data_IF_755469248387
#
_entry.id   IF_755469248387
#
_cell.length_a   1.000
_cell.length_b   1.000
_cell.length_c   1.000
_cell.angle_alpha   90.00
_cell.angle_beta   90.00
_cell.angle_gamma   90.00
#
_symmetry.space_group_name_H-M   'P 1'
#
loop_
_entity.id
_entity.type
_entity.pdbx_description
1 polymer ?
#
# COMPACT_ATOMS: atom_id res chain seq x y z
N UNK A 1 -8.76 -32.21 -9.82
CA UNK A 1 -8.30 -31.07 -9.22
C UNK A 1 -10.49 -30.88 -8.98
N UNK A 2 -10.96 -30.30 -7.96
CA UNK A 2 -12.20 -29.39 -7.81
C UNK A 2 -12.70 -28.63 -8.25
N UNK A 3 -14.01 -27.82 -9.04
CA UNK A 3 -14.26 -26.94 -8.67
C UNK A 3 -14.96 -26.06 -6.73
N UNK A 4 -14.33 -24.79 -7.19
CA UNK A 4 -14.77 -23.82 -5.40
C UNK A 4 -15.36 -22.68 -5.92
N UNK A 5 -15.83 -22.11 -5.17
CA UNK A 5 -16.17 -20.96 -5.26
C UNK A 5 -15.02 -20.10 -5.25
N UNK A 6 -14.92 -18.93 -5.85
CA UNK A 6 -13.87 -17.68 -5.59
C UNK A 6 -13.43 -17.31 -4.22
N UNK A 7 -13.90 -17.17 -3.36
CA UNK A 7 -14.22 -16.92 -1.98
C UNK A 7 -12.68 -18.10 -1.70
N UNK A 8 -13.33 -19.13 -1.65
CA UNK A 8 -12.66 -20.26 -1.20
C UNK A 8 -11.29 -20.41 -1.80
N UNK A 9 -11.03 -20.37 -3.14
CA UNK A 9 -9.56 -20.10 -3.33
C UNK A 9 -9.08 -19.42 -3.48
N UNK A 10 -9.59 -17.90 -3.14
CA UNK A 10 -8.97 -16.49 -2.32
C UNK A 10 -8.26 -17.02 -1.04
N UNK A 11 -8.60 -17.61 -0.34
CA UNK A 11 -8.18 -18.01 1.18
C UNK A 11 -6.58 -18.53 0.48
N UNK A 12 -6.82 -19.23 -0.19
CA UNK A 12 -5.04 -20.17 -0.52
C UNK A 12 -4.60 -19.53 -1.58
N UNK A 13 -4.84 -18.31 -2.75
CA UNK A 13 -4.21 -17.23 -3.44
C UNK A 13 -3.72 -16.43 -2.89
N UNK A 14 -4.43 -15.90 -2.11
CA UNK A 14 -4.08 -14.35 -1.45
C UNK A 14 -2.60 -14.34 -0.80
N UNK A 15 -2.50 -14.94 -0.44
CA UNK A 15 -1.65 -15.29 1.10
C UNK A 15 -0.91 -16.19 0.87
N UNK A 16 0.96 -16.01 1.24
CA UNK A 16 0.99 -14.69 1.94
C UNK A 16 1.67 -13.41 1.15
N UNK A 17 1.08 -12.14 1.16
CA UNK A 17 1.26 -11.17 -0.07
C UNK A 17 2.20 -9.73 0.49
N UNK A 18 3.13 -9.09 -0.04
CA UNK A 18 3.78 -8.11 0.12
C UNK A 18 2.36 -7.29 0.32
N UNK A 19 2.24 -6.55 1.66
CA UNK A 19 1.56 -5.27 2.21
C UNK A 19 2.11 -3.65 1.76
N UNK A 20 1.99 -2.91 0.95
CA UNK A 20 2.23 -1.30 0.91
C UNK A 20 1.50 0.00 1.68
N UNK A 21 2.44 0.89 1.67
CA UNK A 21 1.07 1.57 1.68
C UNK A 21 1.19 2.96 0.36
N UNK A 22 -0.15 2.89 -0.06
CA UNK A 22 0.05 4.05 -1.40
C UNK A 22 -0.60 5.38 -1.02
N UNK A 23 0.70 6.21 -0.95
CA UNK A 23 0.35 7.98 -0.03
C UNK A 23 -0.43 8.61 -1.16
N UNK A 24 -1.39 9.13 -0.93
CA UNK A 24 -1.97 9.33 -1.55
C UNK A 24 -2.17 11.13 -1.67
N UNK A 25 -2.48 11.97 -2.23
CA UNK A 25 -2.42 13.63 -1.91
C UNK A 25 -4.08 14.40 -2.03
N UNK A 26 -4.43 14.55 -0.56
CA UNK A 26 -5.61 15.06 -0.20
C UNK A 26 -5.68 17.25 -1.07
N UNK A 27 -6.02 17.41 -1.74
CA UNK A 27 -5.77 18.68 -2.46
C UNK A 27 -6.63 19.74 -1.71
N UNK A 28 -7.58 19.04 -1.46
CA UNK A 28 -8.39 19.90 -0.58
C UNK A 28 -8.03 20.49 1.10
N UNK A 29 -7.85 19.27 1.42
CA UNK A 29 -7.20 19.37 2.87
C UNK A 29 -5.66 19.68 3.23
N UNK A 30 -5.06 19.62 1.91
CA UNK A 30 -3.69 20.10 1.61
C UNK A 30 -2.36 18.88 2.65
N UNK A 31 -3.29 17.33 2.47
CA UNK A 31 -2.29 16.44 3.47
C UNK A 31 -2.23 15.21 2.39
N UNK A 32 -1.14 14.45 3.24
CA UNK A 32 -1.19 12.98 2.67
C UNK A 32 -2.00 12.08 3.50
N UNK A 33 -2.78 11.43 2.83
CA UNK A 33 -3.55 10.51 2.90
C UNK A 33 -2.75 8.52 2.49
N UNK A 34 -2.02 8.02 3.05
CA UNK A 34 -2.15 6.58 3.45
C UNK A 34 -3.03 5.66 3.65
N UNK A 35 -3.08 5.00 2.76
CA UNK A 35 -3.94 3.49 2.65
C UNK A 35 -3.40 2.07 2.49
N UNK A 36 -3.31 1.21 3.19
CA UNK A 36 -2.66 -0.11 3.12
C UNK A 36 -3.23 -1.34 2.27
N UNK A 37 -2.20 -1.48 0.89
CA UNK A 37 -3.16 -2.41 0.14
C UNK A 37 -2.42 -3.76 0.05
N UNK A 38 -2.52 -5.04 -0.48
CA UNK A 38 -2.03 -6.20 -1.07
C UNK A 38 -2.03 -6.04 -2.31
N UNK A 39 -2.86 -5.86 -3.25
CA UNK A 39 -2.61 -5.73 -4.53
C UNK A 39 -1.97 -4.57 -5.22
N UNK A 40 -0.55 -4.95 -5.79
CA UNK A 40 0.45 -3.94 -6.55
C UNK A 40 1.18 -5.20 -6.76
N UNK A 41 1.70 -4.91 -8.21
CA UNK A 41 2.71 -5.73 -9.08
C UNK A 41 3.80 -4.92 -9.96
N UNK A 42 5.28 -4.77 -10.08
CA UNK A 42 5.81 -3.98 -11.11
C UNK A 42 4.74 -4.62 -12.64
N UNK A 43 4.72 -3.60 -13.35
CA UNK A 43 4.31 -3.72 -14.95
C UNK A 43 5.18 -3.05 -15.78
N UNK A 44 6.38 -3.03 -15.87
CA UNK A 44 7.31 -2.46 -16.79
C UNK A 44 9.05 -1.97 -16.06
N UNK A 45 9.91 -2.74 -16.64
CA UNK A 45 11.51 -2.23 -16.50
C UNK A 45 11.66 -0.98 -17.07
N UNK A 46 11.13 -0.93 -18.18
CA UNK A 46 11.83 0.69 -18.93
C UNK A 46 10.89 1.24 -19.80
N UNK A 47 9.61 2.30 -19.53
CA UNK A 47 10.04 3.11 -18.54
C UNK A 47 9.65 2.00 -17.04
N UNK A 48 10.15 2.13 -16.09
CA UNK A 48 9.77 1.85 -14.65
C UNK A 48 8.79 2.02 -14.71
N UNK A 49 7.83 0.74 -14.28
CA UNK A 49 6.21 1.30 -14.02
C UNK A 49 5.92 0.29 -12.95
N UNK A 50 4.55 0.65 -12.06
CA UNK A 50 4.36 0.06 -10.85
C UNK A 50 2.73 0.27 -10.80
N UNK A 51 1.78 -0.90 -10.87
CA UNK A 51 0.64 -1.01 -10.61
C UNK A 51 -0.19 -1.23 -9.16
N UNK A 52 -1.10 -0.16 -8.34
CA UNK A 52 -1.72 -1.01 -7.48
C UNK A 52 -3.31 -0.73 -7.75
N UNK A 53 -4.26 -2.00 -7.14
CA UNK A 53 -5.42 -2.05 -7.16
C UNK A 53 -6.12 -1.53 -6.27
N UNK A 54 -7.04 -0.52 -6.23
CA UNK A 54 -8.06 -0.06 -5.12
C UNK A 54 -9.42 0.42 -5.29
N UNK A 55 -10.33 -0.15 -4.35
CA UNK A 55 -11.39 0.13 -4.24
C UNK A 55 -12.30 1.29 -4.59
N UNK A 56 -13.49 1.35 -5.59
CA UNK A 56 -13.87 2.81 -5.42
C UNK A 56 -14.29 3.66 -4.38
N UNK A 57 -14.69 2.85 -3.86
CA UNK A 57 -15.46 3.16 -2.29
C UNK A 57 -14.35 3.95 -1.40
N UNK A 58 -13.06 3.75 -1.44
CA UNK A 58 -11.81 4.10 -0.78
C UNK A 58 -11.64 5.47 -0.91
N UNK A 59 -11.38 6.20 -0.28
CA UNK A 59 -11.20 8.14 -0.22
C UNK A 59 -10.25 8.05 -1.24
N UNK A 60 -8.87 7.17 -0.87
CA UNK A 60 -7.61 7.63 -1.82
C UNK A 60 -8.09 6.85 -3.54
N UNK A 61 -8.94 5.91 -3.90
CA UNK A 61 -9.74 6.19 -4.83
C UNK A 61 -9.82 7.77 -5.84
N UNK A 62 -10.83 8.19 -4.90
CA UNK A 62 -10.95 9.52 -5.20
C UNK A 62 -9.81 10.30 -5.40
N UNK A 63 -8.92 10.58 -4.38
CA UNK A 63 -7.65 11.63 -4.40
C UNK A 63 -6.86 10.75 -5.50
N UNK A 64 -6.42 9.38 -6.12
CA UNK A 64 -5.77 9.37 -7.19
C UNK A 64 -6.25 9.70 -8.57
N UNK A 65 -8.09 9.47 -9.05
CA UNK A 65 -8.08 10.27 -9.67
C UNK A 65 -8.24 11.61 -9.75
N UNK A 66 -8.04 12.70 -8.85
CA UNK A 66 -8.30 13.90 -8.38
C UNK A 66 -6.65 14.66 -9.08
N UNK A 67 -5.61 13.67 -8.74
CA UNK A 67 -4.43 14.22 -8.66
C UNK A 67 -3.47 13.33 -9.34
N UNK A 68 -3.73 11.82 -9.97
CA UNK A 68 -2.52 11.36 -10.67
C UNK A 68 -1.17 11.12 -10.25
N UNK A 69 -1.33 10.87 -8.87
CA UNK A 69 0.22 11.15 -8.27
C UNK A 69 -0.18 10.05 -6.88
N UNK A 70 0.89 9.38 -6.46
CA UNK A 70 1.10 8.43 -5.19
C UNK A 70 2.51 8.28 -4.74
N UNK A 71 2.88 7.86 -3.58
CA UNK A 71 3.93 7.38 -3.09
C UNK A 71 3.85 5.63 -3.46
N UNK A 72 4.42 5.06 -3.46
CA UNK A 72 3.97 3.26 -3.10
C UNK A 72 4.94 3.28 -1.84
N UNK A 73 4.83 3.33 -0.77
CA UNK A 73 5.90 2.95 0.34
C UNK A 73 6.03 1.25 0.84
N UNK A 74 6.90 1.20 1.06
CA UNK A 74 7.15 -0.47 1.11
C UNK A 74 7.61 -0.68 3.26
N UNK A 75 6.73 -0.72 4.03
CA UNK A 75 6.58 -0.76 5.24
C UNK A 75 7.11 -1.85 5.72
N UNK A 76 8.34 -1.59 7.36
CA UNK A 76 9.00 -2.72 7.40
C UNK A 76 7.86 -3.15 8.49
N UNK A 77 8.12 -4.50 9.33
CA UNK A 77 7.33 -4.92 10.40
C UNK A 77 7.04 -4.20 11.99
N UNK A 78 8.17 -3.38 11.81
CA UNK A 78 8.27 -1.93 12.83
C UNK A 78 6.76 -1.04 13.14
N UNK A 79 6.57 -1.25 11.95
CA UNK A 79 5.35 0.00 11.56
C UNK A 79 3.88 -0.90 11.15
N UNK A 80 3.83 -2.32 11.89
CA UNK A 80 2.55 -3.03 11.62
C UNK A 80 1.28 -2.70 12.05
N UNK A 81 1.34 -1.71 13.42
CA UNK A 81 0.08 -1.20 13.58
C UNK A 81 -0.48 -0.05 12.85
N UNK A 82 0.60 0.88 12.36
CA UNK A 82 0.33 2.07 11.57
C UNK A 82 -0.27 1.64 10.36
N UNK A 83 0.09 0.49 9.99
CA UNK A 83 -0.10 0.28 8.42
C UNK A 83 -1.60 -0.26 8.63
N UNK A 84 -1.97 -1.28 9.36
CA UNK A 84 -3.28 -1.79 10.13
C UNK A 84 -4.26 -0.46 10.47
N UNK A 85 -3.88 0.63 10.71
CA UNK A 85 -4.30 1.60 11.40
C UNK A 85 -5.17 2.42 9.28
N UNK A 86 -4.01 2.45 8.97
CA UNK A 86 -4.10 3.14 7.27
C UNK A 86 -4.81 2.23 6.91
N UNK A 87 -5.27 1.41 6.37
CA UNK A 87 -5.97 -0.28 5.78
C UNK A 87 -7.02 -0.38 6.29
N UNK A 88 -7.47 -0.07 7.23
CA UNK A 88 -8.99 -0.12 8.55
C UNK A 88 -9.40 1.46 8.83
N UNK A 89 -9.16 2.36 8.51
CA UNK A 89 -9.61 3.77 8.71
C UNK A 89 -9.79 4.55 7.70
N UNK A 90 -10.56 5.24 7.22
CA UNK A 90 -10.52 6.29 6.00
C UNK A 90 -10.44 7.47 6.55
N UNK A 91 -9.27 8.31 5.61
CA UNK A 91 -8.99 9.75 5.75
C UNK A 91 -9.44 10.33 5.53
N UNK A 92 -11.13 10.02 5.16
CA UNK A 92 -12.24 11.17 4.58
C UNK A 92 -12.67 12.10 5.68
N UNK A 93 -12.45 11.76 7.11
CA UNK A 93 -12.54 12.19 8.38
C UNK A 93 -11.76 12.36 9.28
N UNK A 94 -10.57 12.03 8.86
CA UNK A 94 -9.61 11.67 9.79
C UNK A 94 -8.20 12.42 9.38
N UNK A 95 -7.03 12.29 10.06
CA UNK A 95 -5.69 12.91 9.30
C UNK A 95 -4.82 11.43 9.81
N UNK A 96 -4.71 10.43 8.98
CA UNK A 96 -4.14 9.33 9.29
C UNK A 96 -2.92 9.36 9.68
N UNK A 97 -1.66 10.38 9.39
CA UNK A 97 -0.18 10.42 9.41
C UNK A 97 -0.72 11.32 10.81
N UNK A 98 -1.76 12.41 11.59
CA UNK A 98 -1.45 13.20 12.68
C UNK A 98 -1.99 11.64 13.91
N UNK A 99 -3.03 10.72 13.56
CA UNK A 99 -3.08 9.65 14.80
C UNK A 99 -2.07 8.26 14.42
N UNK A 100 -0.95 8.65 13.46
CA UNK A 100 0.06 7.61 13.55
C UNK A 100 1.24 8.13 14.09
N UNK A 101 2.29 7.42 13.85
CA UNK A 101 3.70 7.51 14.06
C UNK A 101 4.44 7.98 12.85
N UNK A 102 3.77 7.62 12.34
CA UNK A 102 4.36 8.11 10.85
C UNK A 102 5.15 9.34 10.73
N UNK A 103 6.22 9.84 10.05
CA UNK A 103 7.20 10.33 9.60
C UNK A 103 6.98 11.09 8.58
N UNK A 104 6.07 11.73 7.91
CA UNK A 104 5.92 12.18 6.70
C UNK A 104 7.38 13.22 6.05
N UNK A 105 8.17 12.53 4.75
CA UNK A 105 8.85 13.58 4.56
C UNK A 105 8.89 13.97 2.83
N UNK A 106 9.51 14.99 2.83
CA UNK A 106 8.87 15.47 1.49
C UNK A 106 9.35 15.25 0.23
N UNK A 107 8.43 14.71 -0.66
CA UNK A 107 8.75 14.05 -2.32
C UNK A 107 9.32 15.01 -2.53
N UNK A 108 10.49 14.50 -4.10
CA UNK A 108 10.90 15.22 -4.76
C UNK A 108 10.32 15.64 -6.33
N UNK A 109 9.22 14.99 -6.52
CA UNK A 109 9.17 14.88 -8.03
C UNK A 109 7.07 14.97 -8.28
N UNK A 110 6.36 14.10 -7.16
CA UNK A 110 4.86 14.37 -6.50
C UNK A 110 4.48 15.28 -4.81
N UNK A 111 2.90 15.81 -5.07
CA UNK A 111 2.72 15.91 -3.74
C UNK A 111 2.49 14.94 -2.84
N UNK A 112 1.68 13.62 -2.50
CA UNK A 112 1.82 12.84 -1.68
C UNK A 112 3.85 13.05 -1.09
N UNK A 113 3.63 13.14 0.62
CA UNK A 113 4.96 12.81 1.02
C UNK A 113 5.29 11.17 0.86
N UNK A 114 6.69 11.21 1.31
CA UNK A 114 7.19 9.69 1.85
C UNK A 114 6.97 9.47 2.98
N UNK A 115 6.97 8.21 3.58
CA UNK A 115 7.20 7.71 4.86
C UNK A 115 8.37 7.37 5.32
N UNK A 116 9.28 7.91 6.15
CA UNK A 116 10.64 7.69 6.80
C UNK A 116 10.44 6.01 7.33
N UNK A 117 9.85 5.43 8.09
CA UNK A 117 9.68 4.15 8.48
C UNK A 117 9.39 3.41 7.41
N UNK A 118 9.69 3.62 6.24
CA UNK A 118 9.34 2.70 5.17
C UNK A 118 10.50 2.00 4.81
N UNK A 119 11.12 1.09 4.37
CA UNK A 119 12.17 0.48 3.89
C UNK A 119 12.51 0.99 2.13
N UNK A 120 11.06 1.01 1.14
CA UNK A 120 11.21 1.74 0.26
C UNK A 120 10.32 3.02 0.04
N UNK A 121 10.63 4.11 -0.74
CA UNK A 121 9.72 4.79 -1.39
C UNK A 121 9.34 4.80 -2.71
N UNK A 122 9.06 5.01 -3.75
CA UNK A 122 8.46 4.89 -5.18
C UNK A 122 7.87 6.00 -5.34
N UNK A 123 8.09 7.18 -5.87
CA UNK A 123 7.73 8.63 -6.47
C UNK A 123 6.89 8.16 -7.67
N UNK A 124 5.70 8.37 -7.77
CA UNK A 124 4.76 7.87 -8.88
C UNK A 124 3.69 8.33 -9.34
N UNK A 125 4.01 8.66 -10.78
CA UNK A 125 2.75 9.77 -11.61
C UNK A 125 1.59 8.83 -12.49
N UNK A 126 0.82 8.39 -12.43
CA UNK A 126 -0.52 7.72 -12.79
C UNK A 126 -0.38 7.83 -14.67
N UNK A 127 0.13 6.76 -15.12
CA UNK A 127 -0.03 7.00 -16.42
C UNK A 127 -1.19 6.48 -17.06
N UNK A 128 -1.98 5.74 -16.35
CA UNK A 128 -3.25 5.37 -17.06
C UNK A 128 -3.95 4.38 -15.71
N UNK A 129 -5.15 4.13 -15.89
CA UNK A 129 -5.67 3.29 -15.08
C UNK A 129 -6.74 2.12 -16.06
N UNK A 130 -7.29 1.31 -15.38
CA UNK A 130 -8.35 0.10 -15.76
C UNK A 130 -9.15 -0.18 -15.11
N UNK A 131 -10.63 -0.24 -15.09
CA UNK A 131 -11.73 -0.61 -14.41
C UNK A 131 -11.93 -1.78 -14.23
N UNK A 132 -11.93 -2.62 -13.17
CA UNK A 132 -12.16 -4.43 -13.20
C UNK A 132 -13.29 -4.08 -12.38
N UNK A 133 -14.10 -3.45 -12.56
CA UNK A 133 -15.26 -4.00 -11.71
C UNK A 133 -15.54 -3.17 -10.00
N UNK A 134 -15.52 -3.20 -8.79
CA UNK A 134 -15.38 -2.65 -7.63
C UNK A 134 -13.83 -2.11 -7.78
N UNK A 135 -12.90 -2.64 -8.13
CA UNK A 135 -11.44 -1.72 -8.25
C UNK A 135 -11.09 -1.28 -9.36
N UNK A 136 -10.60 -0.19 -9.10
CA UNK A 136 -9.64 0.53 -10.34
C UNK A 136 -8.18 -0.11 -10.35
N UNK A 137 -7.61 -0.40 -10.83
CA UNK A 137 -6.09 -0.41 -11.27
C UNK A 137 -5.74 0.53 -11.82
N UNK A 138 -4.33 1.64 -11.08
CA UNK A 138 -3.87 2.42 -11.50
C UNK A 138 -2.43 2.30 -11.70
N UNK A 139 -2.31 2.10 -13.05
CA UNK A 139 -0.63 2.34 -13.57
C UNK A 139 0.37 3.30 -13.48
N UNK A 140 1.03 3.59 -12.51
CA UNK A 140 2.02 4.45 -12.45
C UNK A 140 3.55 4.24 -12.97
N UNK A 141 3.86 5.20 -13.58
CA UNK A 141 5.52 5.46 -13.93
C UNK A 141 6.60 5.94 -12.50
N UNK A 142 7.17 5.41 -12.17
CA UNK A 142 7.99 5.53 -11.14
C UNK A 142 9.14 6.69 -11.59
N UNK A 143 8.91 7.72 -10.88
CA UNK A 143 9.59 9.11 -11.17
C UNK A 143 11.23 9.07 -10.35
N UNK A 144 11.22 8.44 -9.39
CA UNK A 144 12.19 8.37 -8.79
C UNK A 144 11.96 6.97 -7.58
N UNK A 145 13.03 6.88 -6.88
CA UNK A 145 12.98 5.83 -5.91
C UNK A 145 14.36 6.55 -4.54
N UNK A 146 13.72 5.77 -3.49
CA UNK A 146 14.34 6.17 -1.83
C UNK A 146 13.98 4.55 -1.18
N UNK A 147 15.36 4.51 -0.29
CA UNK A 147 15.65 3.21 -0.12
C UNK A 147 16.32 3.96 1.41
N UNK A 148 15.87 3.01 2.59
CA UNK A 148 16.11 3.49 4.11
C UNK A 148 17.60 2.55 3.88
N UNK A 149 18.51 3.53 4.93
CA UNK A 149 20.42 2.91 5.00
C UNK A 149 20.05 1.87 5.95
N UNK A 150 18.84 1.81 6.84
CA UNK A 150 18.19 0.67 7.50
C UNK A 150 17.61 -0.59 6.53
N UNK A 151 17.97 -1.45 6.84
CA UNK A 151 17.18 -2.79 6.59
C UNK A 151 15.96 -3.35 7.26
N UNK A 152 15.26 -3.53 6.97
CA UNK A 152 14.08 -3.65 7.48
C UNK A 152 13.58 -4.76 6.93
N UNK A 153 12.77 -5.90 7.28
CA UNK A 153 12.27 -6.73 7.16
C UNK A 153 10.73 -6.61 7.18
N UNK A 154 10.48 -6.66 6.03
CA UNK A 154 9.82 -6.65 4.90
C UNK A 154 7.80 -6.56 5.68
N UNK A 155 6.64 -6.07 5.85
CA UNK A 155 5.75 -6.54 6.13
C UNK A 155 5.05 -7.08 4.95
N UNK A 156 4.40 -8.34 5.59
CA UNK A 156 3.56 -9.08 5.00
C UNK A 156 2.23 -9.41 5.88
N UNK A 157 0.77 -9.63 4.61
CA UNK A 157 -0.21 -10.16 5.07
C UNK A 157 0.23 -11.70 5.03
N UNK A 158 -0.21 -12.35 5.79
CA UNK A 158 -0.10 -14.15 6.04
C UNK A 158 -1.16 -14.58 6.15
N UNK A 159 -1.12 -15.72 5.88
CA UNK A 159 -1.85 -16.87 6.26
C UNK A 159 -1.66 -17.56 7.61
N UNK A 160 -2.50 -18.78 7.52
CA UNK A 160 -1.94 -19.68 9.01
C UNK A 160 -0.96 -20.99 8.86
N UNK A 161 -0.09 -20.39 7.43
CA UNK A 161 0.80 -21.53 7.10
C UNK A 161 2.18 -21.41 8.15
N UNK A 162 3.25 -22.72 8.26
CA UNK A 162 4.56 -21.91 8.98
C UNK A 162 5.52 -21.27 7.69
N UNK A 163 6.40 -21.02 8.83
CA UNK A 163 7.26 -19.78 7.97
C UNK A 163 6.93 -18.51 7.96
N UNK A 164 6.29 -18.12 8.74
CA UNK A 164 5.98 -16.92 9.60
C UNK A 164 6.02 -16.58 10.73
N UNK A 165 6.50 -15.20 11.45
CA UNK A 165 6.76 -14.81 12.53
C UNK A 165 4.93 -13.56 12.57
N UNK A 166 3.93 -14.08 12.80
CA UNK A 166 3.34 -13.36 13.41
C UNK A 166 3.21 -11.86 14.31
N UNK A 167 2.61 -10.96 13.82
CA UNK A 167 3.31 -9.53 14.41
C UNK A 167 2.09 -8.85 14.83
N UNK A 168 0.91 -9.30 14.15
CA UNK A 168 -0.56 -8.11 14.63
C UNK A 168 -1.90 -9.36 13.59
N UNK A 169 -2.42 -9.70 14.35
CA UNK A 169 -3.71 -9.99 14.02
C UNK A 169 -5.40 -9.02 14.28
N UNK A 170 -6.22 -8.43 13.15
CA UNK A 170 -7.36 -7.59 13.81
C UNK A 170 -8.08 -7.52 12.62
N UNK A 171 -8.97 -7.38 12.60
CA UNK A 171 -10.36 -6.59 11.81
C UNK A 171 -9.85 -7.40 10.39
N UNK A 172 -10.16 -8.76 10.68
CA UNK A 172 -10.01 -9.80 9.79
C UNK A 172 -8.14 -9.72 9.06
N UNK A 173 -7.28 -8.77 9.13
CA UNK A 173 -6.12 -8.92 8.64
C UNK A 173 -4.92 -9.37 9.60
N UNK A 174 -4.37 -10.57 8.93
CA UNK A 174 -3.11 -10.86 9.88
C UNK A 174 -1.54 -10.62 9.21
N UNK A 175 -0.93 -9.84 9.73
CA UNK A 175 0.66 -9.07 9.46
C UNK A 175 1.65 -9.78 10.57
N UNK A 176 2.33 -10.12 9.50
CA UNK A 176 3.84 -10.79 9.77
C UNK A 176 5.16 -10.29 8.98
N UNK A 177 6.21 -11.09 9.33
CA UNK A 177 7.63 -11.40 8.50
C UNK A 177 7.79 -12.61 8.30
N UNK A 178 8.73 -12.83 7.37
CA UNK A 178 9.12 -14.05 6.97
C UNK A 178 10.22 -14.42 8.23
N UNK A 179 10.14 -15.79 9.11
CA UNK A 179 11.02 -15.90 9.81
C UNK A 179 12.03 -16.03 8.84
N UNK A 180 13.21 -15.51 9.72
CA UNK A 180 14.72 -16.07 9.46
C UNK A 180 15.52 -16.92 9.90
#
# INVERSE_FOLDING_TARGET
MKEVSYSKALSCFGKPSRVVLAVCYDRENKRSNPIALGWKMQTSIQPPMVAISVGKTRYSHKLLMETGEFVLAVPGGDIAKEVLFCGTNSGRNIDKLRETSLTPLKAKFVKPDLIKECAVNLECKVSGYLDTGDHTIFAGEVLTSWISEEKKKVLISVGSEDGYQLLLEGKGYRLGVIRG
#
